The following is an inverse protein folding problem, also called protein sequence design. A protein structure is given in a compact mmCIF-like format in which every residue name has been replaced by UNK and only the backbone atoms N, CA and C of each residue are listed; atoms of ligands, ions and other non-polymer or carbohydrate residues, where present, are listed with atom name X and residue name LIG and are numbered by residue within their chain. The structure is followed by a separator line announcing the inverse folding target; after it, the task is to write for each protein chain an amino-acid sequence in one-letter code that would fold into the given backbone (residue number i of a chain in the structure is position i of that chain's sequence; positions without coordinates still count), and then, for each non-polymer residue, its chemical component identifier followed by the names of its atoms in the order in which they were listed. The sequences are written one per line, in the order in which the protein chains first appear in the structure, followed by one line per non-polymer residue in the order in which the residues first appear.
data_IF_008688739318
#
_entry.id   IF_008688739318
#
_cell.length_a   1.000
_cell.length_b   1.000
_cell.length_c   1.000
_cell.angle_alpha   90.00
_cell.angle_beta   90.00
_cell.angle_gamma   90.00
#
_symmetry.space_group_name_H-M   'P 1'
#
loop_
_entity.id
_entity.type
_entity.pdbx_description
1 polymer ?
#
# COMPACT_ATOMS: atom_id res chain seq x y z
N UNK A 1 -12.28 -3.07 -8.87
CA UNK A 1 -13.11 -2.80 -7.70
C UNK A 1 -13.34 -1.48 -7.03
N UNK A 2 -14.51 -0.76 -6.73
CA UNK A 2 -15.28 0.47 -6.05
C UNK A 2 -15.63 0.60 -4.60
N UNK A 3 -15.23 0.60 -3.83
CA UNK A 3 -15.91 0.90 -2.53
C UNK A 3 -17.08 1.94 -2.37
N UNK A 4 -17.86 1.35 -2.19
CA UNK A 4 -19.78 1.92 -1.97
C UNK A 4 -19.60 2.34 -0.74
N UNK A 5 -20.81 2.92 -0.57
CA UNK A 5 -21.44 3.47 0.86
C UNK A 5 -21.25 2.63 2.16
N UNK A 6 -21.32 1.47 1.59
CA UNK A 6 -22.04 0.50 2.78
C UNK A 6 -21.03 -0.45 3.04
N UNK A 7 -19.71 -0.76 3.93
CA UNK A 7 -18.65 -1.09 3.47
C UNK A 7 -18.99 -2.54 3.84
N UNK A 8 -19.48 -3.20 4.44
CA UNK A 8 -19.59 -4.57 4.64
C UNK A 8 -19.99 -5.43 3.42
N UNK A 9 -20.91 -4.73 2.69
CA UNK A 9 -21.29 -5.27 1.47
C UNK A 9 -20.17 -5.52 0.73
N UNK A 10 -19.58 -4.07 0.79
CA UNK A 10 -18.37 -3.92 -0.24
C UNK A 10 -17.42 -4.84 0.16
N UNK A 11 -16.73 -5.17 1.33
CA UNK A 11 -15.29 -6.05 1.52
C UNK A 11 -15.88 -7.32 1.55
N UNK A 12 -16.83 -7.93 1.96
CA UNK A 12 -17.98 -9.10 1.98
C UNK A 12 -18.20 -9.68 0.27
N UNK A 13 -18.32 -8.75 -0.24
CA UNK A 13 -18.19 -9.61 -1.72
C UNK A 13 -16.75 -9.66 -2.20
N UNK A 14 -16.08 -8.83 -2.05
CA UNK A 14 -14.47 -8.88 -2.75
C UNK A 14 -14.02 -10.24 -1.83
N UNK A 15 -14.37 -11.19 -0.24
CA UNK A 15 -14.02 -12.09 0.09
C UNK A 15 -14.66 -13.05 -0.40
N UNK A 16 -15.60 -13.07 -1.28
CA UNK A 16 -16.26 -14.01 -1.94
C UNK A 16 -16.15 -14.01 -3.74
N UNK A 17 -14.91 -13.44 -4.05
CA UNK A 17 -14.80 -13.34 -5.89
C UNK A 17 -13.77 -13.98 -5.38
N UNK A 18 -13.45 -14.83 -6.76
CA UNK A 18 -12.26 -15.98 -7.13
C UNK A 18 -10.98 -14.41 -7.67
N UNK A 19 -11.13 -13.93 -7.72
CA UNK A 19 -9.79 -12.66 -7.99
C UNK A 19 -8.09 -13.46 -8.20
N UNK A 20 -8.28 -13.30 -9.45
CA UNK A 20 -6.51 -13.96 -10.19
C UNK A 20 -6.59 -12.45 -11.02
N UNK A 21 -5.21 -12.31 -10.82
CA UNK A 21 -4.26 -11.37 -11.75
C UNK A 21 -3.76 -10.04 -11.10
N UNK A 22 -4.92 -9.38 -11.30
CA UNK A 22 -4.96 -7.99 -11.09
C UNK A 22 -6.01 -7.40 -10.45
N UNK A 23 -5.53 -6.68 -9.39
CA UNK A 23 -6.95 -6.01 -8.57
C UNK A 23 -6.54 -5.02 -8.32
N UNK A 24 -7.25 -4.01 -8.27
CA UNK A 24 -7.07 -2.65 -8.29
C UNK A 24 -8.41 -2.08 -7.16
N UNK A 25 -8.29 -1.61 -5.94
CA UNK A 25 -9.11 -0.73 -4.99
C UNK A 25 -8.84 0.48 -4.81
N UNK A 26 -10.13 1.30 -5.17
CA UNK A 26 -10.52 2.47 -5.18
C UNK A 26 -11.39 2.83 -4.29
N UNK A 27 -10.98 3.84 -3.26
CA UNK A 27 -12.12 4.97 -2.61
C UNK A 27 -11.90 3.99 -1.22
N UNK A 28 -10.80 3.85 -0.66
CA UNK A 28 -10.43 3.12 0.76
C UNK A 28 -10.63 3.81 1.74
N UNK A 29 -10.81 5.31 1.58
CA UNK A 29 -11.07 6.07 2.48
C UNK A 29 -12.97 5.41 2.99
N UNK A 30 -13.19 4.79 2.43
CA UNK A 30 -14.87 4.22 3.20
C UNK A 30 -15.22 3.24 3.75
N UNK A 31 -13.77 2.68 3.81
CA UNK A 31 -13.52 1.64 4.84
C UNK A 31 -13.66 2.40 6.04
N UNK A 32 -14.63 1.90 6.73
CA UNK A 32 -14.90 2.13 7.72
C UNK A 32 -13.85 1.66 9.19
N UNK A 33 -14.01 1.29 10.62
CA UNK A 33 -13.23 0.70 11.05
C UNK A 33 -13.05 -0.86 11.37
N UNK A 34 -14.05 -1.67 10.83
CA UNK A 34 -13.88 -2.85 10.92
C UNK A 34 -13.35 -3.10 9.42
N UNK A 35 -12.56 -4.22 9.45
CA UNK A 35 -12.08 -4.82 8.05
C UNK A 35 -11.90 -6.01 8.45
N UNK A 36 -12.52 -7.03 8.11
CA UNK A 36 -12.16 -8.66 8.12
C UNK A 36 -10.57 -8.99 7.48
N UNK A 37 -10.12 -9.23 8.98
CA UNK A 37 -8.82 -9.59 8.88
C UNK A 37 -8.26 -10.60 7.40
N UNK A 38 -7.61 -10.45 6.74
CA UNK A 38 -6.51 -11.77 5.04
C UNK A 38 -7.53 -11.29 4.25
N UNK A 39 -8.76 -10.40 3.69
CA UNK A 39 -9.29 -10.40 2.59
C UNK A 39 -8.27 -10.96 1.23
N UNK A 40 -7.15 -10.20 1.42
CA UNK A 40 -6.64 -10.66 0.04
C UNK A 40 -5.67 -11.65 -0.11
N UNK A 41 -5.31 -12.38 1.20
CA UNK A 41 -4.31 -13.54 1.51
C UNK A 41 -4.86 -14.90 0.17
N UNK A 42 -5.92 -15.04 0.64
CA UNK A 42 -6.12 -16.16 -0.37
C UNK A 42 -6.59 -16.17 -1.89
N UNK A 43 -6.64 -14.66 -2.39
CA UNK A 43 -6.62 -14.64 -3.66
C UNK A 43 -5.43 -14.66 -4.54
N UNK A 44 -5.47 -15.39 -6.23
CA UNK A 44 -4.25 -15.38 -6.89
C UNK A 44 -3.79 -14.47 -7.69
N UNK A 45 -3.47 -12.83 -6.77
CA UNK A 45 -2.81 -11.66 -6.99
C UNK A 45 -1.66 -11.46 -7.48
N UNK A 46 -1.41 -11.40 -8.94
CA UNK A 46 0.21 -10.79 -9.10
C UNK A 46 0.13 -9.09 -8.72
N UNK A 47 -1.12 -8.28 -9.32
CA UNK A 47 -0.70 -7.04 -9.64
C UNK A 47 -2.00 -6.30 -8.05
N UNK A 48 -1.45 -5.37 -7.12
CA UNK A 48 -2.56 -4.99 -6.47
C UNK A 48 -2.33 -3.23 -6.68
N UNK A 49 -3.18 -2.44 -6.75
CA UNK A 49 -3.25 -1.23 -6.48
C UNK A 49 -4.15 -1.03 -5.41
N UNK A 50 -3.80 0.01 -4.51
CA UNK A 50 -4.89 0.44 -3.36
C UNK A 50 -5.07 2.30 -3.58
N UNK A 51 -5.84 2.60 -3.69
CA UNK A 51 -5.82 4.02 -3.74
C UNK A 51 -7.23 4.43 -2.23
N UNK A 52 -6.56 6.15 -1.94
CA UNK A 52 -7.74 6.29 -1.66
C UNK A 52 -8.11 7.93 -2.20
N UNK A 53 -8.99 7.97 -2.61
CA UNK A 53 -9.60 8.98 -3.37
C UNK A 53 -10.10 8.00 -4.73
N UNK A 54 -10.81 9.19 -5.88
CA UNK A 54 -11.12 8.50 -6.98
C UNK A 54 -10.53 9.09 -8.16
N UNK A 55 -8.86 9.96 -8.05
CA UNK A 55 -7.97 10.54 -8.95
C UNK A 55 -6.90 8.99 -9.05
N UNK A 56 -6.79 9.01 -10.77
CA UNK A 56 -5.25 8.05 -11.03
C UNK A 56 -4.07 9.27 -10.81
N UNK A 57 -4.22 10.29 -11.06
CA UNK A 57 -3.29 11.47 -11.21
C UNK A 57 -3.28 12.36 -10.84
N UNK A 58 -2.58 12.95 -9.99
CA UNK A 58 -2.17 14.68 -9.86
C UNK A 58 -2.49 15.63 -9.23
N UNK A 59 -4.04 15.49 -8.63
CA UNK A 59 -4.58 16.51 -7.91
C UNK A 59 -4.92 16.13 -6.33
N UNK A 60 -4.19 15.37 -5.94
CA UNK A 60 -4.07 15.03 -4.12
C UNK A 60 -4.17 16.29 -3.13
N UNK A 61 -5.37 16.48 -2.99
CA UNK A 61 -5.41 17.63 -2.11
C UNK A 61 -6.07 16.96 -0.87
N UNK A 62 -5.11 16.88 0.19
CA UNK A 62 -5.31 16.11 1.69
C UNK A 62 -6.18 17.22 2.21
N UNK A 63 -6.19 18.85 1.70
CA UNK A 63 -6.88 19.65 2.25
C UNK A 63 -8.34 19.95 2.18
N UNK A 64 -9.05 18.74 0.76
CA UNK A 64 -9.96 19.24 0.42
C UNK A 64 -10.70 18.65 1.93
N UNK A 65 -11.90 19.56 1.79
CA UNK A 65 -12.90 19.30 2.62
C UNK A 65 -13.59 18.40 2.60
N UNK A 66 -13.61 17.08 1.73
CA UNK A 66 -13.62 16.10 1.80
C UNK A 66 -12.86 14.96 2.90
N UNK A 67 -11.76 15.36 2.70
CA UNK A 67 -10.95 14.55 4.11
C UNK A 67 -11.12 15.28 5.52
N UNK A 68 -11.47 16.56 5.66
CA UNK A 68 -11.23 17.06 6.57
C UNK A 68 -12.72 17.07 7.84
N UNK A 69 -13.98 17.31 6.45
CA UNK A 69 -15.11 17.14 7.49
C UNK A 69 -15.57 15.41 7.36
N UNK A 70 -15.04 14.48 7.18
CA UNK A 70 -15.09 13.07 7.02
C UNK A 70 -14.38 12.37 8.20
N UNK A 71 -13.72 13.41 8.49
CA UNK A 71 -12.92 12.94 10.11
C UNK A 71 -12.21 11.94 9.93
N UNK A 72 -11.43 11.69 8.70
CA UNK A 72 -10.90 10.67 8.60
C UNK A 72 -8.99 10.44 9.10
N UNK A 73 -8.89 9.62 10.10
CA UNK A 73 -7.89 10.08 10.46
C UNK A 73 -6.91 8.51 10.39
N UNK A 74 -5.45 9.38 10.25
CA UNK A 74 -4.46 8.27 9.96
C UNK A 74 -4.41 6.93 10.86
N UNK A 75 -4.67 6.61 11.82
CA UNK A 75 -5.36 5.12 12.52
C UNK A 75 -6.14 4.50 11.23
N UNK A 76 -7.22 4.95 10.60
CA UNK A 76 -8.04 4.31 9.83
C UNK A 76 -7.64 3.45 8.86
N UNK A 77 -7.03 4.35 8.29
CA UNK A 77 -6.22 4.04 7.17
C UNK A 77 -5.14 3.00 7.17
N UNK A 78 -3.81 2.98 8.31
CA UNK A 78 -3.20 2.01 8.73
C UNK A 78 -4.20 0.49 9.21
N UNK A 79 -5.16 0.35 9.88
CA UNK A 79 -6.02 -0.61 10.21
C UNK A 79 -6.59 -1.32 8.58
N UNK A 80 -6.74 -0.73 8.10
CA UNK A 80 -7.46 -1.10 6.64
C UNK A 80 -5.86 -1.48 5.76
N UNK A 81 -4.77 -0.84 5.75
CA UNK A 81 -4.16 -1.28 4.81
C UNK A 81 -3.40 -2.49 5.40
N UNK A 82 -3.12 -2.80 7.00
CA UNK A 82 -2.93 -4.06 7.37
C UNK A 82 -3.77 -4.82 7.43
N UNK A 83 -5.34 -4.77 6.75
CA UNK A 83 -6.31 -6.39 6.76
C UNK A 83 -6.39 -6.73 5.38
N UNK A 84 -5.07 -5.52 4.63
CA UNK A 84 -5.52 -6.04 2.97
C UNK A 84 -4.11 -6.20 2.63
N UNK A 85 -3.39 -7.86 3.38
CA UNK A 85 -2.40 -8.62 2.73
C UNK A 85 -2.70 -9.26 2.38
N UNK A 86 -1.84 -9.18 0.49
CA UNK A 86 -1.78 -9.88 -0.54
C UNK A 86 -1.45 -11.09 -0.36
N UNK A 87 -1.46 -12.20 -1.45
CA UNK A 87 -1.02 -13.28 -1.22
C UNK A 87 0.80 -13.13 -1.73
N UNK A 88 1.53 -14.48 -1.84
CA UNK A 88 3.09 -14.45 -1.44
C UNK A 88 3.52 -14.12 -3.18
N UNK A 89 2.17 -14.17 -4.20
CA UNK A 89 2.83 -14.35 -5.49
C UNK A 89 2.55 -12.99 -5.83
N UNK A 90 2.47 -12.10 -5.34
CA UNK A 90 2.28 -10.46 -5.65
C UNK A 90 3.61 -10.27 -6.28
N UNK A 91 3.47 -9.42 -7.50
CA UNK A 91 5.13 -8.95 -8.29
C UNK A 91 4.64 -7.33 -8.19
N UNK A 92 3.43 -6.74 -8.70
CA UNK A 92 3.50 -5.12 -8.32
C UNK A 92 2.71 -5.29 -7.39
N UNK A 93 2.85 -3.68 -6.33
CA UNK A 93 2.18 -3.02 -5.83
C UNK A 93 1.76 -1.80 -5.88
N UNK A 94 0.98 -0.84 -5.71
CA UNK A 94 0.78 0.80 -5.94
C UNK A 94 -0.09 0.83 -4.79
N UNK A 95 0.35 2.25 -3.95
CA UNK A 95 -0.35 2.56 -3.14
C UNK A 95 -0.69 4.38 -3.25
N UNK A 96 -1.82 4.97 -3.72
CA UNK A 96 -1.80 5.79 -3.69
C UNK A 96 -3.13 6.76 -2.85
N UNK A 97 -2.61 8.26 -2.49
CA UNK A 97 -3.02 8.96 -1.68
C UNK A 97 -2.88 8.14 0.28
N UNK A 98 -2.25 7.66 0.51
CA UNK A 98 -2.42 6.98 2.01
C UNK A 98 -1.68 8.41 2.96
N UNK A 99 -2.36 8.27 3.58
CA UNK A 99 -2.37 9.05 4.96
C UNK A 99 -1.57 8.54 6.36
N UNK A 100 -1.60 7.09 6.19
CA UNK A 100 -1.09 6.69 7.33
C UNK A 100 0.64 7.10 8.20
N UNK A 101 0.80 6.44 8.95
CA UNK A 101 2.14 7.32 9.11
C UNK A 101 3.14 5.99 9.25
N UNK A 102 2.51 4.97 8.95
CA UNK A 102 3.70 3.57 8.93
C UNK A 102 2.98 2.75 8.36
N UNK A 103 3.37 2.19 7.34
CA UNK A 103 3.64 0.72 6.44
C UNK A 103 3.37 -0.64 7.48
N UNK A 104 2.29 -1.45 6.94
CA UNK A 104 2.02 -2.63 7.52
C UNK A 104 3.24 -3.39 7.58
N UNK A 105 3.02 -4.48 8.47
CA UNK A 105 4.34 -5.54 8.94
C UNK A 105 4.22 -6.63 7.78
N UNK A 106 3.21 -6.33 6.76
CA UNK A 106 2.93 -7.59 5.34
C UNK A 106 4.08 -6.95 4.36
N UNK A 107 4.32 -5.99 4.59
CA UNK A 107 4.98 -5.23 3.33
C UNK A 107 6.56 -5.34 3.52
N UNK A 108 6.97 -6.58 4.06
CA UNK A 108 7.81 -7.24 3.96
C UNK A 108 8.96 -8.57 2.86
N UNK A 109 9.96 -8.99 2.88
CA UNK A 109 10.46 -9.70 2.14
C UNK A 109 10.30 -11.08 2.49
N UNK A 110 9.43 -11.49 3.79
CA UNK A 110 8.86 -12.86 4.33
C UNK A 110 7.66 -12.98 3.47
N UNK A 111 6.69 -11.83 3.81
CA UNK A 111 5.34 -11.77 3.26
C UNK A 111 5.24 -11.79 1.53
N UNK A 112 5.66 -10.90 1.36
CA UNK A 112 5.88 -10.80 -0.73
C UNK A 112 7.46 -10.90 -0.91
N UNK A 113 7.81 -12.14 -0.80
CA UNK A 113 9.68 -12.58 -1.77
C UNK A 113 9.08 -12.75 -3.25
N UNK A 114 8.42 -12.40 -3.81
CA UNK A 114 8.40 -12.15 -5.33
C UNK A 114 7.81 -11.15 -5.83
N UNK A 115 8.28 -9.76 -4.72
CA UNK A 115 7.64 -8.46 -5.22
C UNK A 115 8.91 -7.73 -6.00
N UNK A 116 8.30 -7.07 -6.99
CA UNK A 116 9.45 -6.91 -8.27
C UNK A 116 9.32 -5.05 -8.54
N UNK A 117 8.08 -4.45 -8.78
CA UNK A 117 7.68 -3.16 -8.07
C UNK A 117 6.64 -2.71 -7.27
N UNK A 118 6.99 -1.78 -6.84
CA UNK A 118 6.68 -0.83 -5.93
C UNK A 118 6.48 0.89 -6.44
N UNK A 119 4.98 0.99 -6.20
CA UNK A 119 4.85 2.44 -6.39
C UNK A 119 3.90 3.33 -5.27
N UNK A 120 4.84 4.04 -4.65
CA UNK A 120 3.93 4.85 -3.18
C UNK A 120 3.69 6.37 -3.77
N UNK A 121 2.93 6.46 -3.94
CA UNK A 121 1.94 8.13 -4.67
C UNK A 121 1.48 8.77 -3.96
N UNK A 122 1.93 10.29 -3.91
CA UNK A 122 0.80 11.13 -2.79
C UNK A 122 0.72 10.50 -1.09
N UNK A 123 1.71 9.56 -0.70
CA UNK A 123 1.82 8.83 0.57
C UNK A 123 2.08 10.17 0.99
N UNK A 124 1.54 11.12 1.73
CA UNK A 124 2.54 12.99 2.12
C UNK A 124 2.59 12.41 4.02
N UNK A 125 2.03 11.88 4.10
CA UNK A 125 2.07 11.42 5.78
C UNK A 125 2.83 10.64 6.38
N UNK A 126 3.47 9.69 5.44
CA UNK A 126 4.76 7.93 5.77
C UNK A 126 5.26 9.01 6.04
N UNK A 127 6.27 8.47 7.42
CA UNK A 127 7.26 8.82 8.10
C UNK A 127 8.33 8.18 8.01
N UNK A 128 8.20 7.01 7.79
CA UNK A 128 8.61 5.65 7.79
C UNK A 128 8.79 5.12 6.76
N UNK A 129 9.68 5.31 6.05
CA UNK A 129 9.83 3.84 4.41
C UNK A 129 9.84 2.31 4.85
N UNK A 130 9.34 1.56 5.06
CA UNK A 130 9.26 -0.21 5.02
C UNK A 130 11.12 -0.67 4.54
N UNK A 131 11.48 -1.58 5.41
CA UNK A 131 13.01 -1.95 4.91
C UNK A 131 13.01 -3.01 3.44
N UNK A 132 12.59 -1.84 2.34
CA UNK A 132 12.72 -2.30 0.56
C UNK A 132 13.61 -2.92 0.28
N UNK A 133 14.55 -2.87 0.60
CA UNK A 133 16.02 -2.94 0.21
C UNK A 133 16.50 -4.61 0.76
N UNK A 134 15.58 -4.64 1.55
CA UNK A 134 15.45 -6.69 1.68
C UNK A 134 14.24 -7.50 0.89
N UNK A 135 13.73 -6.60 -0.17
CA UNK A 135 13.25 -7.62 -1.28
C UNK A 135 14.08 -7.62 -2.13
N UNK A 136 14.38 -9.35 -2.55
CA UNK A 136 15.45 -9.65 -3.47
C UNK A 136 14.96 -9.65 -4.66
N UNK A 137 13.79 -9.05 -5.09
CA UNK A 137 13.45 -9.36 -6.66
C UNK A 137 13.04 -7.84 -6.97
N UNK A 138 12.73 -6.84 -6.33
CA UNK A 138 12.55 -5.79 -6.30
C UNK A 138 13.62 -4.99 -7.18
N UNK A 139 12.84 -4.39 -8.21
CA UNK A 139 13.41 -3.88 -9.55
C UNK A 139 13.35 -2.37 -9.59
N UNK A 140 12.11 -2.24 -9.19
CA UNK A 140 11.65 -1.09 -9.99
C UNK A 140 10.70 -0.51 -8.10
N UNK A 141 11.50 0.79 -8.09
CA UNK A 141 10.86 1.43 -6.76
C UNK A 141 10.69 2.90 -7.42
N UNK A 142 9.23 3.22 -7.34
CA UNK A 142 8.51 4.90 -7.81
C UNK A 142 8.09 5.21 -6.57
N UNK A 143 8.72 6.36 -6.02
CA UNK A 143 7.99 7.26 -4.20
C UNK A 143 7.91 8.58 -5.59
N UNK A 144 6.29 9.23 -5.07
CA UNK A 144 6.22 10.74 -5.47
C UNK A 144 5.77 11.11 -4.14
N UNK A 145 5.85 12.03 -4.05
CA UNK A 145 4.68 13.04 -2.75
C UNK A 145 4.82 12.49 -1.79
N UNK A 146 5.73 11.96 -0.91
CA UNK A 146 6.33 11.55 0.07
C UNK A 146 6.51 12.60 1.16
N UNK A 147 6.20 13.67 1.47
CA UNK A 147 6.35 14.88 2.06
C UNK A 147 7.16 14.69 3.30
N UNK A 148 6.43 14.35 4.24
CA UNK A 148 6.74 13.98 5.85
C UNK A 148 7.95 13.05 5.71
N UNK A 149 8.81 12.01 4.78
CA UNK A 149 9.40 11.80 4.55
C UNK A 149 11.03 12.66 4.57
N UNK A 150 11.48 13.58 5.45
CA UNK A 150 12.94 14.08 5.48
C UNK A 150 14.26 13.62 4.99
N UNK A 151 14.22 12.27 5.26
CA UNK A 151 15.77 11.46 4.91
C UNK A 151 15.32 9.80 4.83
N UNK A 152 16.20 9.31 3.52
CA UNK A 152 15.91 8.13 3.75
C UNK A 152 17.22 7.61 4.55
N UNK A 153 16.99 7.30 5.82
CA UNK A 153 17.85 6.80 6.70
C UNK A 153 18.07 5.04 6.52
N UNK A 154 18.70 4.32 6.76
CA UNK A 154 19.54 3.02 7.26
C UNK A 154 17.89 1.99 7.04
N UNK A 155 17.06 2.61 8.08
CA UNK A 155 15.76 1.54 7.75
C UNK A 155 15.67 1.00 6.54
N UNK A 156 15.39 1.25 5.72
CA UNK A 156 14.84 1.14 3.96
C UNK A 156 15.84 -0.20 3.56
N UNK A 157 16.92 -0.15 4.24
CA UNK A 157 18.22 -1.01 4.17
C UNK A 157 17.33 -2.42 4.40
N UNK A 158 16.76 -2.41 5.32
CA UNK A 158 16.71 -3.20 6.99
C UNK A 158 18.13 -4.05 7.66
N UNK A 159 17.76 -4.81 8.48
CA UNK A 159 19.02 -4.71 10.13
C UNK A 159 19.83 -5.68 9.70
N UNK A 160 19.62 -6.81 8.31
CA UNK A 160 20.84 -7.52 7.82
C UNK A 160 22.05 -7.13 7.43
N UNK A 161 23.21 -7.00 8.04
CA UNK A 161 24.12 -6.33 7.87
C UNK A 161 25.11 -7.02 7.12
N UNK A 162 24.56 -8.39 6.83
CA UNK A 162 25.25 -9.64 5.27
C UNK A 162 24.87 -8.87 4.45
N UNK A 163 23.73 -8.96 3.93
CA UNK A 163 23.25 -8.60 2.62
C UNK A 163 23.13 -7.32 2.09
N UNK A 164 23.50 -7.01 0.61
CA UNK A 164 23.68 -6.32 0.08
C UNK A 164 22.49 -5.44 -0.16
N UNK A 165 21.60 -4.65 0.24
CA UNK A 165 20.87 -4.02 0.02
C UNK A 165 20.61 -3.80 -1.35
N UNK A 166 18.72 -3.86 -1.86
CA UNK A 166 18.19 -3.35 -3.08
C UNK A 166 19.07 -4.29 -4.58
N UNK A 167 18.96 -6.02 -4.09
CA UNK A 167 20.30 -6.79 -5.09
C UNK A 167 19.48 -6.59 -6.60
N UNK A 168 18.29 -6.53 -6.83
CA UNK A 168 17.72 -6.09 -7.87
C UNK A 168 17.56 -4.93 -8.41
N UNK A 169 17.72 -4.12 -7.98
CA UNK A 169 17.09 -2.60 -8.17
C UNK A 169 17.45 -1.97 -9.34
N UNK A 170 16.56 -1.88 -10.25
CA UNK A 170 17.61 -0.88 -11.79
C UNK A 170 17.19 0.50 -11.51
N UNK A 171 15.70 0.44 -11.31
CA UNK A 171 15.04 1.86 -11.62
C UNK A 171 14.39 2.35 -9.64
N UNK A 172 14.92 3.67 -9.93
CA UNK A 172 14.30 4.01 -8.47
C UNK A 172 14.37 5.48 -8.96
N UNK A 173 12.91 6.26 -8.74
CA UNK A 173 12.47 7.15 -9.40
C UNK A 173 11.75 8.33 -7.75
N UNK A 174 12.00 9.29 -7.77
CA UNK A 174 11.65 9.67 -6.04
C UNK A 174 11.41 11.05 -6.80
#
# INVERSE_FOLDING_TARGET
FIIGHTLEESLFQLMHLDLRGELKVKRLENVGNIVPELCLVYKQLHTLGLSWGNDNEGNFDPRSSRWIAEGYHSCNMENVLSCLQPNRNLKSLALHGYLGVMFPQWMNNVMLPNLTKIALINCRKCENIPALGQLPFLKVLYMRGMDAVVKIGGEIYGKEARRRPFPSLIELTM
#
